data_IF_536561333112
#
_entry.id   IF_536561333112
#
_cell.length_a   1.000
_cell.length_b   1.000
_cell.length_c   1.000
_cell.angle_alpha   90.00
_cell.angle_beta   90.00
_cell.angle_gamma   90.00
#
_symmetry.space_group_name_H-M   'P 1'
#
loop_
_entity.id
_entity.type
_entity.pdbx_description
1 polymer ?
#
# COMPACT_ATOMS: atom_id res chain seq x y z
N UNK A 1 5.37 -19.55 3.27
CA UNK A 1 4.89 -18.39 4.50
C UNK A 1 3.42 -18.03 4.41
N UNK A 2 2.63 -18.61 5.34
CA UNK A 2 1.70 -18.69 5.49
C UNK A 2 0.46 -17.29 6.18
N UNK A 3 -0.28 -16.90 5.12
CA UNK A 3 -0.95 -15.29 5.47
C UNK A 3 -1.93 -15.81 6.72
N UNK A 4 -1.86 -15.76 7.64
CA UNK A 4 -3.05 -15.74 8.57
C UNK A 4 -4.07 -14.65 8.26
N UNK A 5 -5.70 -14.84 8.81
CA UNK A 5 -6.47 -14.25 8.38
C UNK A 5 -6.78 -13.69 9.36
N UNK A 6 -6.78 -11.95 9.31
CA UNK A 6 -6.93 -11.26 10.56
C UNK A 6 -8.20 -10.78 10.42
N UNK A 7 -9.31 -11.26 11.45
CA UNK A 7 -10.68 -10.66 12.04
C UNK A 7 -10.78 -9.95 11.39
N UNK A 8 -11.82 -9.73 10.05
CA UNK A 8 -12.49 -8.53 9.78
C UNK A 8 -13.61 -8.39 10.21
N UNK A 9 -13.59 -6.82 10.92
CA UNK A 9 -14.69 -6.45 11.92
C UNK A 9 -15.72 -6.10 10.82
N UNK A 10 -17.21 -6.16 11.09
CA UNK A 10 -18.49 -6.36 10.56
C UNK A 10 -18.55 -5.07 9.82
N UNK A 11 -18.04 -4.70 8.55
CA UNK A 11 -18.57 -3.80 7.90
C UNK A 11 -18.49 -4.37 6.24
N UNK A 12 -18.92 -3.54 5.29
CA UNK A 12 -18.85 -3.91 4.04
C UNK A 12 -18.44 -4.10 3.21
N UNK A 13 -18.05 -4.90 1.84
CA UNK A 13 -16.39 -5.21 1.49
C UNK A 13 -15.69 -4.43 1.02
N UNK A 14 -16.41 -2.95 0.63
CA UNK A 14 -16.00 -2.09 -0.10
C UNK A 14 -15.18 -1.05 0.90
N UNK A 15 -15.37 -1.28 2.67
CA UNK A 15 -15.17 -0.81 3.79
C UNK A 15 -13.76 -1.39 4.01
N UNK A 16 -14.00 -2.85 3.94
CA UNK A 16 -13.06 -3.63 4.13
C UNK A 16 -11.27 -3.61 3.02
N UNK A 17 -11.84 -3.30 1.74
CA UNK A 17 -11.09 -3.28 0.81
C UNK A 17 -10.17 -1.65 1.32
N UNK A 18 -10.86 -0.78 1.86
CA UNK A 18 -10.24 0.51 2.03
C UNK A 18 -9.17 0.25 2.82
N UNK A 19 -9.76 -0.61 4.36
CA UNK A 19 -9.07 -0.53 5.24
C UNK A 19 -7.85 -1.16 4.96
N UNK A 20 -8.01 -2.36 4.20
CA UNK A 20 -6.87 -3.25 3.51
C UNK A 20 -5.69 -2.49 2.44
N UNK A 21 -6.32 -1.40 1.93
CA UNK A 21 -5.28 -1.23 0.68
C UNK A 21 -4.56 0.12 1.86
N UNK A 22 -5.21 0.83 2.72
CA UNK A 22 -4.32 1.59 3.60
C UNK A 22 -3.11 1.01 4.44
N UNK A 23 -3.45 -0.18 4.87
CA UNK A 23 -2.42 -1.20 5.44
C UNK A 23 -1.34 -1.30 4.86
N UNK A 24 -1.56 -1.87 3.91
CA UNK A 24 -0.54 -2.62 2.47
C UNK A 24 0.46 -1.34 2.46
N UNK A 25 -0.14 0.08 1.79
CA UNK A 25 -0.01 1.22 1.53
C UNK A 25 1.19 1.62 2.76
N UNK A 26 0.92 1.79 3.40
CA UNK A 26 1.99 1.79 5.09
C UNK A 26 2.55 0.70 5.25
N UNK A 27 2.43 -0.21 4.66
CA UNK A 27 3.81 -1.35 4.86
C UNK A 27 4.46 -1.31 4.08
N UNK A 28 4.40 -0.96 2.28
CA UNK A 28 4.66 -0.69 1.47
C UNK A 28 5.85 0.72 1.46
N UNK A 29 5.18 1.55 2.42
CA UNK A 29 5.67 3.15 2.75
C UNK A 29 7.42 2.30 3.62
N UNK A 30 6.89 1.86 4.77
CA UNK A 30 7.68 1.82 5.54
C UNK A 30 9.27 0.73 5.21
N UNK A 31 8.52 -0.22 4.32
CA UNK A 31 9.73 -1.37 3.77
C UNK A 31 10.22 -0.65 2.67
N UNK A 32 9.79 0.36 1.93
CA UNK A 32 10.76 1.05 1.06
C UNK A 32 11.82 1.96 1.67
N UNK A 33 11.27 2.39 2.99
CA UNK A 33 12.14 3.88 3.80
C UNK A 33 13.68 2.77 4.06
N UNK A 34 13.22 1.81 4.97
CA UNK A 34 13.77 0.80 5.71
C UNK A 34 15.28 0.24 4.32
N UNK A 35 13.99 -0.13 3.41
CA UNK A 35 15.17 -0.47 2.33
C UNK A 35 16.36 0.86 1.39
N UNK A 36 15.46 1.70 1.30
CA UNK A 36 16.22 3.17 1.09
C UNK A 36 17.85 3.13 2.32
N UNK A 37 17.31 3.21 3.72
CA UNK A 37 18.26 3.53 4.26
C UNK A 37 19.10 2.27 4.41
N UNK A 38 19.09 0.91 4.26
CA UNK A 38 19.77 -0.09 3.98
C UNK A 38 20.67 -0.43 3.07
N UNK A 39 19.85 0.31 1.79
CA UNK A 39 21.19 -0.39 0.64
C UNK A 39 21.86 1.48 0.48
N UNK A 40 21.70 2.39 1.31
CA UNK A 40 22.52 4.12 1.28
C UNK A 40 23.61 3.60 2.00
N UNK A 41 23.13 2.65 3.67
CA UNK A 41 24.07 2.19 4.76
C UNK A 41 25.00 1.29 3.78
N UNK A 42 25.24 0.45 3.27
CA UNK A 42 26.01 -0.21 2.46
C UNK A 42 26.48 0.03 1.68
N UNK A 43 26.27 1.49 0.34
CA UNK A 43 26.70 1.81 -0.19
C UNK A 43 27.88 2.56 0.55
N UNK A 44 27.47 3.57 1.35
CA UNK A 44 28.72 4.22 1.68
C UNK A 44 29.64 3.43 2.71
N UNK A 45 29.48 2.49 3.35
CA UNK A 45 30.13 1.84 4.77
C UNK A 45 31.11 0.49 3.86
N UNK A 46 30.64 0.06 2.74
CA UNK A 46 31.46 -0.88 2.08
C UNK A 46 32.69 -0.51 1.39
N UNK A 47 33.87 -1.03 1.56
CA UNK A 47 34.80 -0.81 0.61
C UNK A 47 34.82 -0.74 -1.15
N UNK A 48 35.28 0.51 -1.55
CA UNK A 48 35.27 -0.13 -3.15
C UNK A 48 35.24 -1.40 -3.62
N UNK A 49 36.97 -1.98 -2.60
CA UNK A 49 37.15 -3.15 -3.77
C UNK A 49 35.62 -4.62 -3.17
N UNK A 50 34.96 -4.09 -2.68
CA UNK A 50 34.19 -5.09 -2.71
C UNK A 50 32.74 -4.71 -3.05
N UNK A 51 32.76 -3.76 -3.57
CA UNK A 51 31.13 -3.23 -4.50
C UNK A 51 31.41 -3.45 -6.12
N UNK A 52 31.98 -4.43 -6.02
CA UNK A 52 32.30 -4.88 -7.20
C UNK A 52 32.03 -6.79 -7.64
N UNK A 53 31.26 -6.68 -8.64
CA UNK A 53 30.63 -8.09 -8.75
C UNK A 53 29.54 -8.30 -8.48
N UNK A 54 29.29 -9.57 -7.62
CA UNK A 54 27.88 -9.61 -7.28
C UNK A 54 27.24 -8.82 -5.90
N UNK A 55 27.71 -8.16 -4.87
CA UNK A 55 27.84 -6.99 -4.02
C UNK A 55 27.23 -5.87 -4.84
N UNK A 56 27.79 -5.93 -5.96
CA UNK A 56 27.60 -4.54 -6.55
C UNK A 56 26.17 -4.60 -7.24
N UNK A 57 26.27 -5.79 -8.26
CA UNK A 57 24.65 -5.89 -8.73
C UNK A 57 23.71 -6.08 -7.76
N UNK A 58 24.25 -6.26 -6.72
CA UNK A 58 22.71 -6.50 -5.27
C UNK A 58 22.23 -5.46 -5.03
N UNK A 59 23.17 -4.56 -4.92
CA UNK A 59 23.04 -3.12 -4.78
C UNK A 59 22.10 -2.64 -5.52
N UNK A 60 22.74 -2.34 -7.05
CA UNK A 60 21.99 -2.20 -8.16
C UNK A 60 20.55 -2.41 -7.59
N UNK A 61 20.25 -4.12 -7.82
CA UNK A 61 19.41 -4.43 -8.11
C UNK A 61 18.35 -3.87 -6.37
N UNK A 62 18.54 -3.75 -5.51
CA UNK A 62 18.20 -3.10 -4.45
C UNK A 62 17.78 -2.14 -4.65
N UNK A 63 18.73 -1.17 -5.39
CA UNK A 63 17.86 0.60 -5.33
C UNK A 63 16.64 -0.05 -6.30
N UNK A 64 16.58 -0.47 -7.85
CA UNK A 64 15.57 -0.58 -8.48
C UNK A 64 14.46 -1.43 -8.05
N UNK A 65 14.38 -2.46 -6.49
CA UNK A 65 13.53 -2.91 -6.11
C UNK A 65 13.03 -1.51 -5.11
N UNK A 66 13.68 -0.97 -4.47
CA UNK A 66 13.21 0.36 -3.38
C UNK A 66 12.46 1.31 -4.64
N UNK A 67 12.65 1.49 -5.79
CA UNK A 67 11.97 2.33 -6.91
C UNK A 67 10.72 1.53 -7.08
N UNK A 68 10.77 0.20 -7.27
CA UNK A 68 9.35 -0.33 -7.44
C UNK A 68 8.17 -0.72 -6.02
N UNK A 69 8.81 -0.47 -4.98
CA UNK A 69 8.02 -0.36 -3.38
C UNK A 69 7.70 0.59 -3.86
N UNK A 70 8.44 2.36 -3.70
CA UNK A 70 7.74 3.24 -3.59
C UNK A 70 6.81 3.45 -4.92
N UNK A 71 7.06 2.99 -5.93
CA UNK A 71 5.87 3.07 -7.09
C UNK A 71 4.66 2.27 -6.71
N UNK A 72 4.57 0.99 -6.30
CA UNK A 72 3.37 0.64 -5.70
C UNK A 72 2.28 1.07 -4.33
N UNK A 73 3.29 1.79 -4.03
CA UNK A 73 2.83 2.27 -2.99
C UNK A 73 2.27 3.87 -3.00
N UNK A 74 2.39 4.48 -3.73
CA UNK A 74 1.88 5.58 -4.75
C UNK A 74 0.35 5.11 -5.66
N UNK A 75 0.63 3.82 -6.30
CA UNK A 75 -0.42 3.05 -7.19
C UNK A 75 -1.09 2.81 -5.87
N UNK A 76 -0.97 2.28 -4.82
CA UNK A 76 -1.92 1.59 -3.94
C UNK A 76 -2.42 3.09 -3.63
N UNK A 77 -1.88 4.64 -3.47
CA UNK A 77 -2.62 5.67 -2.65
C UNK A 77 -3.70 6.26 -3.79
N UNK A 78 -3.38 5.85 -4.99
CA UNK A 78 -4.72 6.34 -5.83
C UNK A 78 -5.50 5.43 -5.99
N UNK A 79 -5.53 3.98 -5.67
CA UNK A 79 -6.37 2.60 -5.55
C UNK A 79 -7.46 3.10 -3.97
N UNK A 80 -6.51 3.64 -3.02
CA UNK A 80 -7.31 4.13 -1.79
C UNK A 80 -8.58 5.17 -2.15
N UNK A 81 -7.86 6.08 -2.70
CA UNK A 81 -9.29 7.57 -2.87
C UNK A 81 -10.04 6.78 -3.65
N UNK A 82 -9.68 6.48 -4.68
CA UNK A 82 -11.01 6.07 -5.59
C UNK A 82 -12.29 4.79 -4.58
N UNK A 83 -11.37 3.70 -3.50
CA UNK A 83 -12.54 3.62 -2.83
C UNK A 83 -13.44 4.19 -1.93
N UNK A 84 -12.03 5.18 -1.36
CA UNK A 84 -12.55 5.91 -0.67
C UNK A 84 -14.01 6.68 -1.40
N UNK A 85 -14.07 7.33 -2.84
CA UNK A 85 -14.79 7.91 -3.37
C UNK A 85 -15.96 7.20 -3.78
N UNK A 86 -16.02 5.79 -4.03
CA UNK A 86 -17.01 4.74 -4.33
C UNK A 86 -17.34 4.72 -3.07
N UNK A 87 -17.02 4.46 -1.63
CA UNK A 87 -17.77 4.16 -0.73
C UNK A 87 -18.61 4.83 -0.13
N UNK A 88 -17.79 7.04 -0.35
CA UNK A 88 -19.38 7.56 -0.25
C UNK A 88 -20.17 7.82 -1.46
N UNK A 89 -20.05 7.41 -2.59
CA UNK A 89 -21.36 7.50 -3.60
C UNK A 89 -22.20 6.20 -3.34
N UNK A 90 -21.72 5.06 -2.54
CA UNK A 90 -22.61 4.27 -2.20
C UNK A 90 -23.53 4.37 -1.36
N UNK A 91 -22.49 5.25 0.23
CA UNK A 91 -23.40 6.04 0.94
C UNK A 91 -24.52 6.99 0.83
N UNK A 92 -24.01 7.95 -0.51
CA UNK A 92 -25.01 8.95 -0.95
C UNK A 92 -26.02 7.97 -1.50
N UNK A 93 -25.93 7.03 -2.88
CA UNK A 93 -27.76 6.51 -2.96
C UNK A 93 -27.87 6.00 -2.56
N UNK A 94 -27.43 4.82 -1.35
CA UNK A 94 -27.98 4.58 0.26
C UNK A 94 -29.36 5.22 0.84
N UNK A 95 -28.69 6.66 0.95
CA UNK A 95 -29.65 7.23 1.78
C UNK A 95 -30.59 8.07 1.23
N UNK A 96 -30.41 8.07 0.21
CA UNK A 96 -31.60 8.75 -1.23
C UNK A 96 -32.82 7.57 -1.56
N UNK A 97 -32.34 6.03 -1.40
CA UNK A 97 -33.14 5.53 -1.65
C UNK A 97 -33.79 5.45 -0.28
N UNK A 98 -33.32 5.46 1.01
CA UNK A 98 -33.99 5.44 2.17
C UNK A 98 -35.31 6.41 2.60
N UNK A 99 -34.98 7.60 1.51
CA UNK A 99 -35.95 8.98 1.58
C UNK A 99 -36.86 8.87 0.63
N UNK A 100 -36.27 8.38 -0.06
CA UNK A 100 -37.89 7.98 -1.34
C UNK A 100 -38.46 6.89 -1.02
N UNK A 101 -38.09 5.71 -0.48
CA UNK A 101 -39.13 4.68 0.37
C UNK A 101 -39.41 5.03 1.76
N UNK A 102 -38.82 5.35 2.18
CA UNK A 102 -39.52 6.20 3.64
C UNK A 102 -41.00 7.04 3.66
N UNK A 103 -40.73 7.97 2.73
CA UNK A 103 -41.63 8.63 1.97
C UNK A 103 -42.91 8.20 1.49
N UNK A 104 -42.81 7.19 1.21
CA UNK A 104 -44.55 6.47 0.41
C UNK A 104 -45.43 5.70 1.34
N UNK A 105 -44.98 6.07 2.85
CA UNK A 105 -45.98 5.56 4.05
C UNK A 105 -46.92 6.45 3.97
#
# INVERSE_FOLDING_TARGET
>A
MKFSPIPGGGGKPIERAQVKTEQIQQTLLVAGAELHLTNTALDRCLPHSVRHGDVGRALVQNAAIEEKVQEAAEDLAEVTELLHEEAAERRRLERQLQAVQGGRG
#
